data_IF_375038473595
#
_entry.id   IF_375038473595
#
_cell.length_a   1.000
_cell.length_b   1.000
_cell.length_c   1.000
_cell.angle_alpha   90.00
_cell.angle_beta   90.00
_cell.angle_gamma   90.00
#
_symmetry.space_group_name_H-M   'P 1'
#
loop_
_entity.id
_entity.type
_entity.pdbx_description
1 polymer ?
#
# COMPACT_ATOMS: atom_id res chain seq x y z
N UNK A 1 8.79 -10.75 -26.18
CA UNK A 1 7.79 -9.81 -26.48
C UNK A 1 8.56 -8.90 -26.92
N UNK A 2 9.13 -8.05 -25.70
CA UNK A 2 9.68 -7.38 -25.87
C UNK A 2 11.27 -6.85 -26.83
N UNK A 3 11.88 -8.00 -27.32
CA UNK A 3 13.14 -8.58 -28.17
C UNK A 3 12.58 -8.63 -29.78
N UNK A 4 11.52 -8.74 -30.09
CA UNK A 4 10.76 -9.05 -31.11
C UNK A 4 10.67 -7.57 -31.64
N UNK A 5 9.97 -6.95 -30.88
CA UNK A 5 9.62 -5.33 -31.24
C UNK A 5 11.01 -4.05 -31.51
N UNK A 6 11.78 -4.63 -30.50
CA UNK A 6 13.08 -3.56 -30.42
C UNK A 6 14.07 -4.41 -32.27
N UNK A 7 13.52 -5.56 -32.38
CA UNK A 7 14.19 -6.11 -34.11
C UNK A 7 13.17 -5.22 -35.32
N UNK A 8 12.20 -4.99 -34.94
CA UNK A 8 11.54 -4.95 -36.29
C UNK A 8 11.66 -3.41 -36.26
N UNK A 9 11.68 -2.69 -35.00
CA UNK A 9 12.62 -0.81 -35.14
C UNK A 9 13.39 -0.78 -36.00
N UNK A 10 14.39 -1.30 -35.67
CA UNK A 10 15.81 -1.55 -36.56
C UNK A 10 16.01 -1.65 -37.68
N UNK A 11 15.12 -2.99 -38.18
CA UNK A 11 14.74 -2.84 -39.56
C UNK A 11 14.10 -2.18 -40.09
N UNK A 12 13.00 -1.46 -39.99
CA UNK A 12 12.29 -0.32 -40.48
C UNK A 12 13.12 0.49 -40.52
N UNK A 13 14.05 1.06 -39.57
CA UNK A 13 15.16 2.31 -39.40
C UNK A 13 16.37 1.50 -40.51
N UNK A 14 16.84 0.59 -40.97
CA UNK A 14 17.62 0.68 -41.94
C UNK A 14 16.96 0.90 -43.53
N UNK A 15 15.67 0.81 -43.37
CA UNK A 15 14.49 0.94 -44.44
C UNK A 15 14.09 -0.19 -45.07
N UNK A 16 13.96 -1.22 -44.52
CA UNK A 16 13.58 -2.65 -45.15
C UNK A 16 11.88 -2.56 -45.05
N UNK A 17 11.36 -3.41 -46.42
CA UNK A 17 9.98 -3.60 -46.27
C UNK A 17 9.28 -4.09 -45.43
N UNK A 18 7.94 -3.82 -45.55
CA UNK A 18 7.07 -4.74 -43.88
C UNK A 18 7.19 -6.48 -44.66
N UNK A 19 7.49 -6.40 -46.13
CA UNK A 19 7.26 -8.38 -46.44
C UNK A 19 8.46 -8.85 -45.84
N UNK A 20 9.48 -8.01 -46.07
CA UNK A 20 11.32 -8.45 -46.26
C UNK A 20 11.09 -8.82 -44.14
N UNK A 21 10.38 -7.88 -43.21
CA UNK A 21 10.60 -7.88 -42.37
C UNK A 21 9.70 -9.24 -41.63
N UNK A 22 8.67 -9.13 -42.20
CA UNK A 22 7.95 -10.52 -42.15
C UNK A 22 8.55 -11.75 -41.91
N UNK A 23 8.98 -11.53 -43.62
CA UNK A 23 10.21 -13.04 -44.03
C UNK A 23 11.08 -13.10 -43.08
N UNK A 24 12.14 -12.48 -42.23
CA UNK A 24 12.94 -12.53 -41.65
C UNK A 24 12.66 -12.80 -40.26
N UNK A 25 11.49 -12.29 -39.53
CA UNK A 25 11.31 -12.60 -38.22
C UNK A 25 10.18 -13.86 -38.40
N UNK A 26 9.65 -14.08 -39.19
CA UNK A 26 8.24 -14.75 -39.19
C UNK A 26 6.82 -14.41 -38.62
N UNK A 27 6.53 -12.97 -38.64
CA UNK A 27 5.82 -11.96 -38.07
C UNK A 27 4.83 -11.85 -38.79
N UNK A 28 3.41 -11.57 -38.70
CA UNK A 28 2.39 -11.16 -39.01
C UNK A 28 2.38 -9.95 -39.26
N UNK A 29 2.46 -9.08 -40.61
CA UNK A 29 1.97 -7.90 -40.89
C UNK A 29 1.00 -6.45 -39.37
N UNK A 30 -0.20 -7.51 -39.07
CA UNK A 30 -0.41 -6.44 -37.87
C UNK A 30 0.63 -6.95 -36.53
N UNK A 31 1.94 -7.32 -36.07
CA UNK A 31 2.72 -7.25 -35.28
C UNK A 31 3.50 -6.15 -35.63
N UNK A 32 3.77 -6.13 -37.05
CA UNK A 32 4.69 -5.21 -36.99
C UNK A 32 4.10 -3.64 -36.83
N UNK A 33 2.91 -3.47 -37.76
CA UNK A 33 2.08 -2.82 -37.20
C UNK A 33 2.18 -1.86 -36.01
N UNK A 34 1.05 -3.20 -35.29
CA UNK A 34 1.38 -2.96 -34.00
C UNK A 34 2.46 -2.63 -33.20
N UNK A 35 3.62 -2.76 -33.30
CA UNK A 35 4.84 -3.17 -32.78
C UNK A 35 5.71 -1.47 -33.18
N UNK A 36 5.24 -0.64 -34.24
CA UNK A 36 5.69 0.47 -34.41
C UNK A 36 4.48 1.63 -34.04
N UNK A 37 3.43 1.15 -33.45
CA UNK A 37 2.31 2.09 -32.61
C UNK A 37 2.41 1.72 -31.35
N UNK A 38 3.11 1.27 -30.97
CA UNK A 38 3.34 0.59 -29.46
C UNK A 38 3.66 2.03 -28.66
N UNK A 39 3.38 2.50 -27.34
CA UNK A 39 3.71 3.21 -26.82
C UNK A 39 3.52 2.75 -25.58
N UNK A 40 4.68 2.92 -24.59
CA UNK A 40 4.24 2.54 -22.67
C UNK A 40 3.32 3.34 -22.35
N UNK A 41 2.08 2.11 -21.66
CA UNK A 41 0.86 2.12 -21.23
C UNK A 41 1.53 2.12 -19.76
N UNK A 42 0.76 2.88 -19.03
CA UNK A 42 0.92 2.52 -17.18
C UNK A 42 0.23 1.18 -16.84
N UNK A 43 0.74 0.79 -16.11
CA UNK A 43 -0.21 -0.72 -16.39
C UNK A 43 -1.55 -0.79 -15.66
N UNK A 44 -2.19 -0.83 -16.30
CA UNK A 44 -3.56 -1.60 -15.97
C UNK A 44 -4.19 -2.35 -15.48
N UNK A 45 -3.57 -3.51 -15.15
CA UNK A 45 -3.71 -4.50 -14.30
C UNK A 45 -5.02 -4.53 -13.39
N UNK A 46 -5.82 -5.36 -13.36
CA UNK A 46 -7.28 -5.47 -12.39
C UNK A 46 -8.33 -4.48 -12.03
N UNK A 47 -9.02 -4.76 -11.89
CA UNK A 47 -10.56 -4.30 -11.15
C UNK A 47 -9.45 -3.10 -10.18
N UNK A 48 -10.34 -1.84 -11.20
CA UNK A 48 -10.10 -0.75 -9.71
C UNK A 48 -10.70 -1.03 -8.22
N UNK A 49 -9.92 -0.78 -7.25
CA UNK A 49 -10.38 -0.58 -6.25
C UNK A 49 -11.70 0.30 -5.42
N UNK A 50 -12.56 -0.16 -4.81
CA UNK A 50 -13.75 0.85 -4.45
C UNK A 50 -13.23 1.57 -3.46
N UNK A 51 -12.56 1.33 -2.73
CA UNK A 51 -11.77 2.12 -1.56
C UNK A 51 -10.56 3.41 -2.40
N UNK A 52 -10.48 4.81 -1.89
CA UNK A 52 -10.20 5.74 -2.19
C UNK A 52 -8.72 5.87 -1.69
N UNK A 53 -7.66 5.78 -2.00
CA UNK A 53 -6.66 6.74 -0.84
C UNK A 53 -6.46 7.61 0.57
N UNK A 54 -7.67 8.36 0.05
CA UNK A 54 -7.83 9.09 1.50
C UNK A 54 -8.93 7.98 2.41
N UNK A 55 -9.52 7.18 2.05
CA UNK A 55 -10.13 6.53 2.80
C UNK A 55 -9.35 5.50 3.48
N UNK A 56 -8.63 4.89 2.95
CA UNK A 56 -7.36 3.76 3.47
C UNK A 56 -6.79 4.79 4.46
N UNK A 57 -6.35 5.81 4.16
CA UNK A 57 -5.82 7.20 5.42
C UNK A 57 -6.94 7.18 6.64
N UNK A 58 -7.87 7.23 6.50
CA UNK A 58 -9.28 7.59 7.64
C UNK A 58 -8.79 6.36 8.15
N UNK A 59 -9.13 4.97 7.60
CA UNK A 59 -9.09 3.65 8.14
C UNK A 59 -7.66 3.37 9.10
N UNK A 60 -6.80 3.94 8.45
CA UNK A 60 -5.45 3.51 9.31
C UNK A 60 -5.18 4.20 10.31
N UNK A 61 -5.63 5.88 10.47
CA UNK A 61 -5.70 6.79 11.29
C UNK A 61 -6.46 6.49 12.48
N UNK A 62 -7.74 5.85 12.07
CA UNK A 62 -8.82 5.82 13.44
C UNK A 62 -8.53 4.31 14.22
N UNK A 63 -7.92 3.23 13.17
CA UNK A 63 -7.00 2.22 14.04
C UNK A 63 -6.24 2.53 14.44
N UNK A 64 -4.96 3.02 14.45
CA UNK A 64 -3.95 4.22 14.84
C UNK A 64 -4.20 4.37 16.83
N UNK A 65 -5.19 5.18 16.25
CA UNK A 65 -5.89 6.22 17.56
C UNK A 65 -6.43 4.73 18.77
N UNK A 66 -7.24 3.82 18.07
CA UNK A 66 -7.72 3.38 19.23
C UNK A 66 -7.39 1.67 18.44
N UNK A 67 -6.20 0.98 19.20
CA UNK A 67 -5.93 -0.30 18.74
C UNK A 67 -6.70 -1.20 18.86
N UNK A 68 -7.55 -1.29 19.26
CA UNK A 68 -8.94 -2.43 19.57
C UNK A 68 -10.09 -2.37 19.23
N UNK A 69 -10.04 -0.91 18.56
CA UNK A 69 -11.43 -1.16 17.49
C UNK A 69 -11.63 -2.18 16.73
N UNK A 70 -12.89 -2.40 16.83
CA UNK A 70 -13.44 -3.47 15.60
C UNK A 70 -13.43 -3.25 13.81
N UNK A 71 -13.79 -3.79 13.35
CA UNK A 71 -13.40 -3.43 12.19
C UNK A 71 -15.33 -2.76 11.60
N UNK A 72 -16.17 -3.79 12.46
CA UNK A 72 -17.53 -3.17 12.42
C UNK A 72 -17.86 -2.22 12.48
N UNK A 73 -17.05 -1.51 13.84
CA UNK A 73 -17.22 -0.02 14.35
C UNK A 73 -16.59 1.18 13.20
N UNK A 74 -15.34 0.11 12.56
CA UNK A 74 -14.64 1.27 11.47
C UNK A 74 -15.28 1.25 10.50
N UNK A 75 -16.15 0.99 10.07
CA UNK A 75 -17.22 0.96 8.65
C UNK A 75 -18.07 1.98 9.48
N UNK A 76 -19.22 1.77 10.55
CA UNK A 76 -19.69 2.54 10.94
C UNK A 76 -19.64 3.48 11.22
N UNK A 77 -18.55 4.02 11.83
CA UNK A 77 -18.54 5.25 12.40
C UNK A 77 -17.61 6.48 11.70
N UNK A 78 -17.27 5.49 9.98
CA UNK A 78 -16.63 6.58 8.51
C UNK A 78 -17.64 6.55 7.77
N UNK A 79 -19.10 5.54 7.96
CA UNK A 79 -20.14 5.67 6.62
C UNK A 79 -19.40 4.87 5.48
N UNK A 80 -18.30 4.19 5.79
CA UNK A 80 -18.18 3.57 4.52
C UNK A 80 -18.93 2.78 3.87
N UNK A 81 -19.30 3.38 2.36
CA UNK A 81 -19.99 2.28 1.20
C UNK A 81 -19.26 1.22 1.06
N UNK A 82 -18.15 0.07 1.71
CA UNK A 82 -17.97 -1.11 1.51
C UNK A 82 -18.44 -2.45 2.70
N UNK A 83 -17.88 -3.34 2.69
CA UNK A 83 -17.66 -4.24 3.28
C UNK A 83 -17.00 -4.71 4.85
N UNK A 84 -17.68 -4.74 5.65
CA UNK A 84 -16.35 -5.18 6.60
C UNK A 84 -14.99 -5.80 6.67
N UNK A 85 -15.41 -6.90 5.56
CA UNK A 85 -14.41 -7.57 4.60
C UNK A 85 -13.38 -6.61 3.76
N UNK A 86 -13.48 -5.86 3.48
CA UNK A 86 -12.62 -5.07 2.78
C UNK A 86 -11.81 -4.11 3.64
N UNK A 87 -12.56 -3.56 4.82
CA UNK A 87 -12.11 -2.85 5.78
C UNK A 87 -10.84 -3.40 6.81
N UNK A 88 -11.18 -4.78 6.91
CA UNK A 88 -10.04 -5.58 7.63
C UNK A 88 -8.64 -5.99 6.39
N UNK A 89 -9.22 -6.05 5.27
CA UNK A 89 -8.23 -6.33 4.15
C UNK A 89 -7.18 -4.95 4.43
N UNK A 90 -8.07 -3.46 4.39
CA UNK A 90 -6.83 -2.92 4.44
C UNK A 90 -6.16 -2.63 5.80
N UNK A 91 -7.03 -2.89 6.61
CA UNK A 91 -5.66 -3.30 7.83
C UNK A 91 -4.76 -4.14 7.78
N UNK A 92 -5.13 -5.18 7.46
CA UNK A 92 -3.94 -6.38 6.93
C UNK A 92 -3.03 -5.57 6.15
N UNK A 93 -3.10 -4.91 4.35
CA UNK A 93 -2.14 -4.21 3.74
C UNK A 93 -1.70 -3.16 4.30
N UNK A 94 -1.90 -2.91 5.46
CA UNK A 94 -1.17 -1.82 6.57
C UNK A 94 -0.87 -2.20 7.85
N UNK A 95 -0.76 -3.78 7.51
CA UNK A 95 0.17 -4.26 9.08
C UNK A 95 -0.76 -3.93 10.27
N UNK A 96 -1.67 -3.27 10.64
CA UNK A 96 -2.22 -3.17 11.25
C UNK A 96 -3.27 -3.86 12.55
N UNK A 97 -3.29 -5.09 12.38
CA UNK A 97 -3.77 -6.44 12.93
C UNK A 97 -3.96 -6.47 14.19
N UNK A 98 -4.90 -6.63 14.93
CA UNK A 98 -5.23 -6.67 16.34
C UNK A 98 -5.20 -7.51 16.76
N UNK A 99 -4.54 -8.34 16.40
CA UNK A 99 -4.75 -10.18 17.53
C UNK A 99 -3.11 -9.75 17.95
N UNK A 100 -2.44 -8.87 18.30
CA UNK A 100 -1.53 -8.89 19.13
C UNK A 100 -2.14 -10.01 20.40
N UNK A 101 -1.61 -11.15 20.99
CA UNK A 101 -1.86 -12.12 21.98
C UNK A 101 -2.11 -11.17 23.23
N UNK A 102 -3.23 -11.17 23.95
CA UNK A 102 -3.22 -10.30 25.38
C UNK A 102 -2.15 -10.50 26.20
N UNK A 103 -1.27 -12.11 25.93
CA UNK A 103 0.21 -11.92 26.57
C UNK A 103 1.27 -10.92 26.30
N UNK A 104 1.06 -10.54 25.23
CA UNK A 104 1.82 -9.17 24.73
C UNK A 104 1.49 -8.05 25.30
N UNK A 105 0.43 -7.78 25.85
CA UNK A 105 -0.14 -6.41 26.52
C UNK A 105 0.54 -6.05 28.12
N UNK A 106 0.26 -7.42 28.94
CA UNK A 106 1.21 -7.10 29.94
C UNK A 106 2.24 -6.91 30.43
N UNK A 107 3.54 -6.98 29.52
CA UNK A 107 4.61 -6.29 29.37
C UNK A 107 4.95 -5.32 29.33
N UNK A 108 4.10 -4.49 28.32
CA UNK A 108 4.23 -2.90 27.99
C UNK A 108 3.52 -2.16 29.29
N UNK A 109 2.85 -2.66 29.63
CA UNK A 109 2.16 -2.07 31.31
C UNK A 109 2.37 -2.00 32.13
N UNK A 110 3.79 -2.55 32.69
CA UNK A 110 4.83 -2.57 33.84
C UNK A 110 5.63 -1.35 33.63
N UNK A 111 5.86 -0.83 32.63
CA UNK A 111 6.91 0.10 32.18
C UNK A 111 6.17 1.55 32.72
N UNK A 112 4.94 1.88 32.63
CA UNK A 112 4.41 2.73 32.99
C UNK A 112 4.10 3.06 34.53
N UNK A 113 3.41 1.74 35.18
CA UNK A 113 3.54 1.92 36.81
C UNK A 113 4.70 2.62 37.56
N UNK A 114 6.03 2.37 37.17
CA UNK A 114 7.35 2.26 37.39
C UNK A 114 7.40 3.83 37.47
N UNK A 115 7.10 4.85 36.69
CA UNK A 115 7.45 6.22 36.95
C UNK A 115 6.71 6.94 37.32
N UNK A 116 5.49 6.65 37.34
CA UNK A 116 4.58 7.70 38.49
C UNK A 116 4.15 7.62 40.17
N UNK A 117 5.65 6.26 40.57
CA UNK A 117 5.13 6.08 42.26
C UNK A 117 6.85 5.98 42.38
N UNK A 118 7.57 7.46 42.37
CA UNK A 118 9.14 7.92 43.08
C UNK A 118 8.63 8.99 43.55
N UNK A 119 8.50 8.99 45.17
CA UNK A 119 8.53 9.90 45.98
C UNK A 119 9.90 11.07 46.10
N UNK A 120 9.59 11.95 45.52
CA UNK A 120 11.22 13.17 45.67
C UNK A 120 10.55 13.44 46.92
N UNK A 121 11.39 12.45 47.87
CA UNK A 121 11.92 13.19 49.59
C UNK A 121 13.10 14.29 48.85
N UNK A 122 13.14 15.58 49.25
CA UNK A 122 14.29 16.49 49.43
C UNK A 122 13.26 17.61 50.37
N UNK A 123 13.47 17.40 51.57
CA UNK A 123 13.58 18.50 52.67
C UNK A 123 14.56 19.25 52.03
N UNK A 124 14.69 20.22 52.51
CA UNK A 124 15.57 21.05 53.57
C UNK A 124 15.02 22.75 53.95
N UNK A 125 14.87 23.37 54.74
CA UNK A 125 14.84 24.59 54.98
C UNK A 125 15.68 25.65 55.29
N UNK A 126 15.50 27.45 54.54
CA UNK A 126 16.65 28.30 54.81
C UNK A 126 15.39 29.55 54.56
N UNK A 127 15.92 30.18 55.83
CA UNK A 127 15.44 31.58 56.98
C UNK A 127 15.38 32.20 56.03
N UNK A 128 14.75 33.50 56.43
CA UNK A 128 14.05 34.97 55.95
C UNK A 128 15.61 35.37 56.14
N UNK A 129 15.57 37.06 55.60
CA UNK A 129 15.71 38.29 55.96
C UNK A 129 14.88 38.81 57.14
#
# INVERSE_FOLDING_TARGET
MHLKRTLIKKLIGEGKTYKEVQKIIGCSAKMISNALKWRAKPERRGRKRKTTIKMDRRITRMAKAQPMISSRMIKDSLELPVSTVTVRRRLCEANLFSRIPLLCLYSQRQTLLFFLNTPLSTNCPISQP
#
